data_IF_508262256694
#
_entry.id   IF_508262256694
#
_cell.length_a   1.000
_cell.length_b   1.000
_cell.length_c   1.000
_cell.angle_alpha   90.00
_cell.angle_beta   90.00
_cell.angle_gamma   90.00
#
_symmetry.space_group_name_H-M   'P 1'
#
loop_
_entity.id
_entity.type
_entity.pdbx_description
1 polymer ?
#
# COMPACT_ATOMS: atom_id res chain seq x y z
N UNK A 1 -9.41 1.88 20.79
CA UNK A 1 -10.33 1.02 19.67
C UNK A 1 -9.24 -0.09 19.32
N UNK A 2 -9.46 -1.50 19.30
CA UNK A 2 -8.63 -1.73 18.56
C UNK A 2 -9.89 -2.78 18.02
N UNK A 3 -9.56 -2.76 16.29
CA UNK A 3 -10.62 -3.43 15.77
C UNK A 3 -9.65 -4.82 15.49
N UNK A 4 -10.17 -6.01 16.20
CA UNK A 4 -10.72 -7.13 15.67
C UNK A 4 -10.25 -7.25 14.33
N UNK A 5 -9.33 -7.47 13.75
CA UNK A 5 -9.40 -7.58 12.40
C UNK A 5 -9.71 -8.81 12.03
N UNK A 6 -11.03 -9.46 11.68
CA UNK A 6 -11.62 -10.70 11.28
C UNK A 6 -10.23 -11.31 10.36
N UNK A 7 -10.33 -12.73 10.71
CA UNK A 7 -9.15 -13.19 9.60
C UNK A 7 -9.87 -13.04 7.90
N UNK A 8 -9.00 -12.48 6.99
CA UNK A 8 -9.53 -12.27 5.77
C UNK A 8 -9.67 -14.17 5.08
N UNK A 9 -11.02 -14.07 4.29
CA UNK A 9 -11.20 -14.91 3.30
C UNK A 9 -10.47 -15.14 1.81
N UNK A 10 -10.20 -13.90 1.77
CA UNK A 10 -9.36 -14.24 0.11
C UNK A 10 -8.16 -13.60 -0.05
N UNK A 11 -7.26 -13.54 -0.50
CA UNK A 11 -6.01 -12.73 -1.15
C UNK A 11 -5.81 -11.37 -1.34
N UNK A 12 -5.17 -10.28 -0.17
CA UNK A 12 -5.55 -8.96 -0.61
C UNK A 12 -6.69 -8.61 -0.20
N UNK A 13 -7.83 -8.98 0.37
CA UNK A 13 -8.51 -8.56 1.21
C UNK A 13 -8.34 -7.52 2.50
N UNK A 14 -7.01 -7.97 3.38
CA UNK A 14 -6.33 -7.20 4.14
C UNK A 14 -5.23 -7.23 3.95
N UNK A 15 -5.11 -5.72 4.03
CA UNK A 15 -3.57 -5.40 3.39
C UNK A 15 -2.72 -4.24 4.13
N UNK A 16 -2.06 -5.10 4.89
CA UNK A 16 -1.33 -3.59 6.06
C UNK A 16 0.21 -3.06 5.06
N UNK A 17 0.01 -1.61 4.95
CA UNK A 17 0.80 -0.96 4.57
C UNK A 17 2.01 -0.70 5.38
N UNK A 18 3.51 -0.25 5.56
CA UNK A 18 4.27 0.04 6.23
C UNK A 18 5.24 0.78 5.52
N UNK A 19 6.18 1.92 6.00
CA UNK A 19 6.97 2.83 5.04
C UNK A 19 7.71 2.33 5.86
N UNK A 20 9.10 2.01 5.31
CA UNK A 20 10.70 1.70 5.60
C UNK A 20 11.33 3.21 4.99
N UNK A 21 11.51 3.97 5.88
CA UNK A 21 12.30 5.02 5.67
C UNK A 21 13.93 5.26 5.55
N UNK A 22 14.57 6.44 5.53
CA UNK A 22 15.87 6.44 5.82
C UNK A 22 16.46 5.57 5.37
N UNK A 23 16.20 5.16 4.00
CA UNK A 23 17.51 3.98 3.46
C UNK A 23 18.42 4.56 2.92
N UNK A 24 19.50 3.96 2.60
CA UNK A 24 20.29 4.66 1.86
C UNK A 24 20.07 4.45 0.28
N UNK A 25 20.39 5.66 -0.71
CA UNK A 25 19.66 5.73 -1.74
C UNK A 25 20.31 4.31 -2.86
N UNK A 26 19.15 3.57 -3.65
CA UNK A 26 19.68 2.60 -4.25
C UNK A 26 19.00 2.74 -5.46
N UNK A 27 19.65 1.72 -6.39
CA UNK A 27 18.75 1.36 -7.37
C UNK A 27 19.04 2.45 -8.81
N UNK A 28 18.85 2.38 -10.07
CA UNK A 28 19.11 3.40 -11.12
C UNK A 28 18.09 4.78 -10.52
N UNK A 29 17.09 5.14 -10.01
CA UNK A 29 16.50 6.35 -9.68
C UNK A 29 17.08 6.88 -8.30
N UNK A 30 17.90 6.55 -7.47
CA UNK A 30 18.36 6.75 -6.44
C UNK A 30 16.78 6.80 -5.06
N UNK A 31 16.39 5.39 -5.38
CA UNK A 31 15.08 5.21 -4.14
C UNK A 31 15.87 5.40 -3.00
N UNK A 32 14.88 5.60 -1.74
CA UNK A 32 15.47 6.17 -0.10
C UNK A 32 14.49 5.97 0.74
N UNK A 33 13.42 5.19 0.32
CA UNK A 33 12.34 4.59 0.95
C UNK A 33 11.58 3.73 0.53
N UNK A 34 10.92 2.53 1.25
CA UNK A 34 10.70 1.63 0.81
C UNK A 34 9.25 1.28 1.02
N UNK A 35 7.94 1.34 0.32
CA UNK A 35 6.30 0.73 0.71
C UNK A 35 6.54 -0.83 0.99
N UNK A 36 6.32 -1.10 2.23
CA UNK A 36 5.87 -2.85 2.43
C UNK A 36 4.63 -2.67 2.30
N UNK A 37 4.32 -4.11 1.76
CA UNK A 37 2.91 -4.49 1.43
C UNK A 37 2.83 -5.67 1.91
N UNK A 38 1.82 -5.69 3.12
CA UNK A 38 1.67 -7.66 3.72
C UNK A 38 0.24 -7.52 3.20
N UNK A 39 -0.08 -8.85 2.36
CA UNK A 39 -0.86 -9.46 2.15
C UNK A 39 -1.45 -10.53 3.19
N UNK A 40 -2.30 -10.25 4.53
CA UNK A 40 -2.61 -10.68 5.67
C UNK A 40 -3.03 -12.09 5.27
N UNK A 41 -3.81 -12.34 4.42
CA UNK A 41 -4.07 -13.85 4.11
C UNK A 41 -2.95 -14.60 3.79
N UNK A 42 -2.10 -14.18 2.44
CA UNK A 42 -1.01 -14.89 2.40
C UNK A 42 -0.05 -14.88 3.31
N UNK A 43 0.13 -13.88 4.02
CA UNK A 43 1.14 -13.36 5.10
C UNK A 43 2.66 -13.51 3.78
N UNK A 44 2.30 -12.50 2.53
CA UNK A 44 2.85 -12.72 1.38
C UNK A 44 3.69 -11.04 1.55
N UNK A 45 4.81 -10.78 1.02
CA UNK A 45 4.99 -9.17 0.99
C UNK A 45 5.35 -8.99 -0.34
N UNK A 46 5.14 -7.85 -0.34
CA UNK A 46 5.33 -6.46 -1.61
C UNK A 46 5.77 -5.73 -1.16
N UNK A 47 7.28 -5.49 -1.94
CA UNK A 47 7.99 -4.04 -1.80
C UNK A 47 7.57 -3.15 -2.78
N UNK A 48 7.33 -1.60 -2.66
CA UNK A 48 7.16 -0.79 -3.61
C UNK A 48 8.30 0.65 -3.38
N UNK A 49 9.30 0.62 -4.40
CA UNK A 49 10.58 1.24 -3.94
C UNK A 49 9.75 2.48 -4.08
N UNK A 50 10.14 3.31 -3.45
CA UNK A 50 9.90 5.24 -3.28
C UNK A 50 10.68 5.79 -3.19
N UNK A 51 10.35 7.50 -3.64
CA UNK A 51 11.51 8.56 -2.79
C UNK A 51 10.80 9.55 -2.49
N UNK A 52 11.30 9.85 -1.15
CA UNK A 52 11.03 11.11 -0.52
C UNK A 52 9.73 11.97 -0.54
N UNK A 53 10.64 12.07 -2.62
CA UNK A 53 10.28 13.87 -2.98
C UNK A 53 8.70 13.04 -3.47
N UNK A 54 8.27 11.71 -3.96
CA UNK A 54 7.10 11.15 -4.47
C UNK A 54 6.08 12.18 -4.26
N UNK A 55 5.40 12.41 -4.96
CA UNK A 55 4.07 12.96 -4.75
C UNK A 55 3.40 11.63 -4.13
N UNK A 56 2.21 12.25 -3.23
CA UNK A 56 1.14 11.20 -2.44
C UNK A 56 -0.12 10.68 -3.15
N UNK A 57 0.18 11.52 -4.44
CA UNK A 57 -0.97 10.61 -5.60
C UNK A 57 0.11 10.24 -6.34
N UNK A 58 0.97 10.45 -6.41
CA UNK A 58 1.24 9.19 -7.50
C UNK A 58 2.16 7.79 -6.37
N UNK A 59 1.86 7.76 -5.63
CA UNK A 59 2.63 7.08 -4.34
C UNK A 59 0.93 6.03 -4.60
N UNK A 60 0.17 6.85 -4.20
CA UNK A 60 -1.36 6.09 -4.13
C UNK A 60 -1.39 5.27 -5.62
N UNK A 61 -1.27 6.05 -6.92
CA UNK A 61 -1.29 5.32 -7.93
C UNK A 61 -0.31 4.15 -8.16
N UNK A 62 0.85 4.02 -7.49
CA UNK A 62 1.66 2.83 -7.61
C UNK A 62 1.27 1.96 -6.30
N UNK A 63 0.66 2.01 -5.66
CA UNK A 63 0.00 0.89 -4.79
C UNK A 63 -1.15 0.17 -5.06
N UNK A 64 -2.20 0.94 -6.17
CA UNK A 64 -3.16 0.53 -6.50
C UNK A 64 -2.68 -0.32 -8.17
N UNK A 65 -1.52 -0.01 -9.24
CA UNK A 65 -1.22 -0.80 -9.76
C UNK A 65 -0.55 -2.07 -9.04
N UNK A 66 0.09 -1.82 -8.35
CA UNK A 66 0.76 -2.91 -7.48
C UNK A 66 -0.46 -3.93 -7.19
N UNK A 67 -0.80 -3.75 -6.50
CA UNK A 67 -2.20 -4.59 -6.10
C UNK A 67 -3.10 -5.02 -7.09
N UNK A 68 -3.61 -4.37 -8.20
CA UNK A 68 -3.82 -4.98 -9.77
C UNK A 68 -3.22 -5.88 -10.23
N UNK A 69 -1.79 -5.17 -10.14
CA UNK A 69 -1.02 -6.16 -11.07
C UNK A 69 -0.85 -8.08 -10.28
N UNK A 70 -1.24 -8.46 -9.07
CA UNK A 70 -1.06 -9.10 -8.42
C UNK A 70 -2.60 -10.41 -8.05
N UNK A 71 -3.63 -9.55 -8.44
CA UNK A 71 -5.27 -10.04 -8.48
C UNK A 71 -5.95 -9.84 -9.58
N UNK A 72 -5.54 -9.26 -10.74
CA UNK A 72 -6.15 -8.36 -11.90
C UNK A 72 -7.04 -7.98 -11.97
N UNK A 73 -7.82 -7.84 -10.37
CA UNK A 73 -9.07 -7.38 -9.91
C UNK A 73 -8.64 -6.79 -8.84
N UNK A 74 -9.46 -5.70 -8.13
CA UNK A 74 -10.25 -5.25 -7.01
C UNK A 74 -11.48 -5.43 -6.38
N UNK A 75 -11.22 -6.38 -5.13
CA UNK A 75 -12.57 -6.32 -4.56
C UNK A 75 -13.21 -5.43 -3.72
N UNK A 76 -12.39 -6.25 -2.81
CA UNK A 76 -12.37 -5.64 -0.95
C UNK A 76 -10.96 -5.36 -0.55
N UNK A 77 -10.77 -4.37 -1.01
CA UNK A 77 -9.35 -4.20 -0.20
C UNK A 77 -10.00 -2.99 1.61
N UNK A 78 -8.95 -3.43 2.58
CA UNK A 78 -9.00 -2.97 3.23
C UNK A 78 -7.58 -2.81 3.94
N UNK A 79 -7.21 -1.45 3.36
CA UNK A 79 -5.63 -0.66 4.12
C UNK A 79 -5.60 -0.86 5.73
N UNK A 80 -4.87 -0.88 6.21
CA UNK A 80 -4.70 -0.49 7.61
C UNK A 80 -4.39 0.83 7.81
N UNK A 81 -4.81 1.72 8.65
CA UNK A 81 -4.28 3.32 8.81
C UNK A 81 -3.10 2.55 10.01
N UNK A 82 -1.88 2.74 9.51
CA UNK A 82 -0.40 3.33 10.46
C UNK A 82 -0.94 4.81 10.49
N UNK A 83 -0.37 5.18 11.80
CA UNK A 83 -0.47 6.35 12.49
C UNK A 83 0.78 7.18 11.73
N UNK A 84 1.59 6.89 10.96
CA UNK A 84 2.83 7.45 10.26
C UNK A 84 1.85 7.42 8.73
N UNK A 85 0.78 7.19 8.71
CA UNK A 85 0.69 7.29 7.29
C UNK A 85 -0.44 8.29 6.92
N UNK A 86 0.12 9.03 5.76
CA UNK A 86 -0.35 10.62 5.57
C UNK A 86 -1.71 10.59 5.17
N UNK A 87 -3.03 11.23 5.92
CA UNK A 87 -4.22 11.44 5.65
C UNK A 87 -4.36 11.87 4.29
N UNK A 88 -3.42 12.84 3.48
CA UNK A 88 -4.33 12.83 1.60
C UNK A 88 -3.38 11.40 1.18
N UNK A 89 -2.49 10.78 1.52
CA UNK A 89 -2.50 9.43 0.84
C UNK A 89 -3.80 8.58 0.69
N UNK A 90 -4.22 9.08 2.55
CA UNK A 90 -5.34 7.88 2.54
C UNK A 90 -6.53 8.50 1.36
N UNK A 91 -6.92 9.49 1.84
CA UNK A 91 -7.80 10.61 0.87
C UNK A 91 -7.63 9.75 -0.57
N UNK A 92 -6.43 10.02 -1.06
CA UNK A 92 -6.23 9.37 -2.54
C UNK A 92 -6.39 8.42 -2.97
N UNK A 93 -5.94 7.58 -1.78
CA UNK A 93 -5.98 5.70 -2.05
C UNK A 93 -7.88 5.75 -2.35
N UNK A 94 -8.41 6.17 -1.57
CA UNK A 94 -9.79 6.18 -1.22
C UNK A 94 -10.54 6.26 -2.51
N UNK A 95 -9.94 7.49 -3.06
CA UNK A 95 -11.01 7.89 -4.30
C UNK A 95 -10.75 7.59 -5.52
N UNK A 96 -9.03 6.91 -5.75
CA UNK A 96 -8.95 5.84 -6.71
C UNK A 96 -9.49 4.56 -6.92
N UNK A 97 -9.74 3.98 -5.35
CA UNK A 97 -10.46 2.59 -4.96
C UNK A 97 -11.67 3.01 -5.79
N UNK A 98 -12.52 3.77 -5.21
CA UNK A 98 -14.10 4.54 -5.82
C UNK A 98 -14.14 4.44 -7.49
N UNK A 99 -13.16 4.87 -8.26
CA UNK A 99 -13.06 4.78 -9.47
C UNK A 99 -12.83 3.45 -10.12
N UNK A 100 -12.58 2.41 -9.42
CA UNK A 100 -12.10 0.94 -9.66
C UNK A 100 -13.00 0.11 -10.10
N UNK A 101 -13.92 0.57 -8.64
CA UNK A 101 -15.08 -0.49 -8.47
C UNK A 101 -16.64 0.17 -9.02
#
# INVERSE_FOLDING_TARGET
MIIQTQEPNCPLEIVHIDWVTALPPGGDRSFNELLVLVDWYRQSLMFLPCQKDDTVMDTAIQILNRLISHTGLLQNIIIDRDPNFNSALWTNLHNLFAMYL
#
